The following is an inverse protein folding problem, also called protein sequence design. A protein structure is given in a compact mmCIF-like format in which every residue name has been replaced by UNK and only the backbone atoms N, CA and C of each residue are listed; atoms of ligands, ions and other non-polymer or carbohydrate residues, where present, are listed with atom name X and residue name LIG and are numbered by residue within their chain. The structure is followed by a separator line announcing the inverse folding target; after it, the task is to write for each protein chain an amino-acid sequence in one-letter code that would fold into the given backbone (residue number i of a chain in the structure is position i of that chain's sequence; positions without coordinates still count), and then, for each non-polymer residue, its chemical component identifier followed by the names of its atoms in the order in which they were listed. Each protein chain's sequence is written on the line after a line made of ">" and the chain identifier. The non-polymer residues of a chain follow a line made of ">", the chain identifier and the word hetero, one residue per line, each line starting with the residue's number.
data_IF_765232726273
#
_entry.id   IF_765232726273
#
_cell.length_a   1.000
_cell.length_b   1.000
_cell.length_c   1.000
_cell.angle_alpha   90.00
_cell.angle_beta   90.00
_cell.angle_gamma   90.00
#
_symmetry.space_group_name_H-M   'P 1'
#
loop_
_entity.id
_entity.type
_entity.pdbx_description
1 polymer ?
#
# COMPACT_ATOMS: atom_id res chain seq x y z
N UNK A 1 -1.75 3.68 -1.56
CA UNK A 1 -1.34 2.56 -1.60
C UNK A 1 -0.02 2.64 -1.09
N UNK A 2 1.04 3.47 -0.85
CA UNK A 2 2.20 3.60 -0.54
C UNK A 2 1.72 4.69 1.05
N UNK A 3 0.57 5.12 1.43
CA UNK A 3 -0.35 5.49 2.32
C UNK A 3 -0.54 4.43 3.75
N UNK A 4 -0.64 2.96 3.07
CA UNK A 4 -1.11 1.82 3.41
C UNK A 4 -0.36 0.42 3.35
N UNK A 5 0.74 0.77 2.30
CA UNK A 5 1.51 -0.49 2.45
C UNK A 5 2.83 -0.41 3.48
N UNK A 6 3.30 1.03 3.60
CA UNK A 6 4.31 1.78 4.56
C UNK A 6 4.05 1.13 6.34
N UNK A 7 2.53 1.55 6.37
CA UNK A 7 2.37 0.97 7.99
C UNK A 7 2.21 -0.31 7.84
N UNK A 8 1.71 -1.04 6.89
CA UNK A 8 1.47 -2.13 6.93
C UNK A 8 2.89 -3.32 7.06
N UNK A 9 3.50 -2.71 6.62
CA UNK A 9 5.00 -3.23 6.45
C UNK A 9 5.84 -2.77 7.50
N UNK A 10 5.85 -1.81 8.50
CA UNK A 10 5.72 -1.23 9.72
C UNK A 10 5.16 -2.15 10.83
N UNK A 11 3.98 -2.13 10.36
CA UNK A 11 3.08 -3.29 11.81
C UNK A 11 3.57 -4.77 11.73
N UNK A 12 3.93 -5.16 10.21
CA UNK A 12 4.85 -6.53 10.84
C UNK A 12 5.74 -6.60 11.42
N UNK A 13 6.87 -5.55 11.43
CA UNK A 13 7.70 -5.83 12.48
C UNK A 13 7.51 -5.58 13.94
N UNK A 14 6.20 -4.54 13.79
CA UNK A 14 5.49 -4.31 15.47
C UNK A 14 5.26 -6.06 16.03
N UNK A 15 4.56 -6.53 14.94
CA UNK A 15 4.09 -7.69 15.32
C UNK A 15 4.72 -8.84 15.84
N UNK A 16 6.58 -8.82 15.09
CA UNK A 16 7.41 -9.85 15.39
C UNK A 16 7.74 -9.78 16.81
N UNK A 17 8.16 -7.65 16.70
CA UNK A 17 8.80 -7.34 18.56
C UNK A 17 7.75 -7.52 19.57
N UNK A 18 6.61 -7.78 19.23
CA UNK A 18 5.77 -7.89 20.01
C UNK A 18 5.68 -9.52 20.78
N UNK A 19 5.57 -10.37 19.40
CA UNK A 19 5.28 -11.97 20.01
C UNK A 19 6.80 -12.33 20.62
N UNK A 20 7.66 -12.07 20.42
CA UNK A 20 9.19 -12.10 20.67
C UNK A 20 9.16 -11.60 22.01
N UNK A 21 8.50 -10.60 22.15
CA UNK A 21 8.29 -9.90 23.81
C UNK A 21 7.12 -10.57 24.48
N UNK A 22 6.74 -10.97 23.74
CA UNK A 22 5.38 -12.40 24.73
C UNK A 22 4.10 -11.40 24.72
N UNK A 23 4.29 -10.41 24.32
CA UNK A 23 2.56 -9.15 24.14
C UNK A 23 1.87 -9.88 23.21
N UNK A 24 0.91 -10.25 23.47
CA UNK A 24 0.05 -10.78 22.17
C UNK A 24 -1.61 -10.39 22.07
N UNK A 25 -1.32 -8.49 22.40
CA UNK A 25 -2.45 -8.02 22.41
C UNK A 25 -3.37 -7.94 20.55
N UNK A 26 -2.40 -8.34 19.90
CA UNK A 26 -2.94 -8.01 18.32
C UNK A 26 -3.79 -9.34 18.33
N UNK A 27 -2.98 -10.34 19.16
CA UNK A 27 -3.04 -11.76 18.63
C UNK A 27 -4.09 -12.70 19.42
N UNK A 28 -5.75 -12.11 19.95
CA UNK A 28 -6.00 -12.63 21.16
C UNK A 28 -6.29 -14.31 21.08
N UNK A 29 -6.56 -14.57 20.11
CA UNK A 29 -6.50 -16.27 20.52
C UNK A 29 -5.09 -17.02 20.72
N UNK A 30 -3.95 -16.31 20.00
CA UNK A 30 -2.38 -16.95 20.16
C UNK A 30 -2.41 -16.93 21.46
N UNK A 31 -3.05 -15.33 22.62
CA UNK A 31 -2.45 -14.92 24.09
C UNK A 31 -3.34 -15.84 24.66
N UNK A 32 -5.13 -16.65 24.21
CA UNK A 32 -5.67 -17.84 24.96
C UNK A 32 -4.71 -19.28 24.71
N UNK A 33 -4.45 -19.35 23.38
CA UNK A 33 -3.58 -20.78 23.34
C UNK A 33 -1.93 -20.36 24.11
N UNK A 34 -1.82 -19.55 24.37
CA UNK A 34 -0.34 -19.78 25.15
C UNK A 34 -1.22 -20.19 26.47
N UNK A 35 -2.45 -19.29 27.69
CA UNK A 35 -2.83 -19.56 28.24
C UNK A 35 -2.87 -20.86 28.66
N UNK A 36 -3.30 -21.64 27.79
CA UNK A 36 -3.46 -22.90 27.72
C UNK A 36 -2.68 -24.13 27.80
N UNK A 37 -1.44 -23.54 27.28
CA UNK A 37 -0.25 -24.07 27.22
C UNK A 37 0.57 -24.50 26.36
N UNK A 38 -0.88 -24.37 24.96
CA UNK A 38 -0.81 -24.90 24.13
C UNK A 38 0.21 -24.38 22.72
N UNK A 39 0.66 -23.13 23.52
CA UNK A 39 1.68 -22.20 22.47
C UNK A 39 2.99 -21.99 23.06
N UNK A 40 4.37 -23.01 22.78
CA UNK A 40 5.49 -22.98 22.74
C UNK A 40 6.06 -21.86 22.59
N UNK A 41 7.52 -21.48 23.07
CA UNK A 41 8.37 -20.47 22.30
C UNK A 41 9.19 -20.62 21.14
N UNK A 42 8.81 -22.26 20.37
CA UNK A 42 9.18 -22.23 19.32
C UNK A 42 8.47 -22.33 18.06
N UNK A 43 7.06 -22.03 18.89
CA UNK A 43 6.46 -21.88 17.95
C UNK A 43 5.88 -20.33 17.73
N UNK A 44 6.31 -19.81 18.61
CA UNK A 44 6.32 -18.03 19.11
C UNK A 44 7.32 -17.97 17.90
N UNK A 45 8.46 -18.44 17.73
CA UNK A 45 9.61 -18.37 16.84
C UNK A 45 9.24 -18.35 15.41
N UNK A 46 8.77 -19.83 15.05
CA UNK A 46 8.39 -19.72 13.82
C UNK A 46 7.61 -18.80 13.46
N UNK A 47 6.82 -18.07 13.82
CA UNK A 47 5.84 -17.29 13.89
C UNK A 47 6.87 -15.83 13.21
N UNK A 48 7.45 -15.83 13.89
CA UNK A 48 8.52 -14.30 14.52
C UNK A 48 9.06 -14.80 12.72
N UNK A 49 9.62 -15.87 11.96
CA UNK A 49 10.21 -15.92 11.45
C UNK A 49 9.70 -15.77 10.31
N UNK A 50 8.13 -16.04 10.16
CA UNK A 50 7.19 -15.73 9.15
C UNK A 50 7.11 -14.34 8.90
N UNK A 51 6.52 -13.82 9.88
CA UNK A 51 6.64 -12.17 9.81
C UNK A 51 8.09 -11.52 9.13
N UNK A 52 9.10 -11.95 9.31
CA UNK A 52 10.48 -11.60 8.65
C UNK A 52 10.33 -11.85 7.39
N UNK A 53 9.85 -13.15 6.87
CA UNK A 53 9.99 -13.22 5.66
C UNK A 53 8.84 -12.42 4.54
N UNK A 54 7.74 -12.44 5.37
CA UNK A 54 6.45 -11.77 4.87
C UNK A 54 6.92 -10.36 4.62
N UNK A 55 7.45 -9.57 5.84
CA UNK A 55 7.79 -8.39 5.76
C UNK A 55 8.61 -8.25 3.99
N UNK A 56 9.86 -8.54 4.52
CA UNK A 56 10.89 -8.75 3.17
C UNK A 56 10.01 -8.98 1.53
N UNK A 57 9.12 -10.13 1.77
CA UNK A 57 8.14 -10.11 0.24
C UNK A 57 7.49 -9.29 0.12
N UNK A 58 6.99 -8.35 1.48
CA UNK A 58 6.08 -7.17 0.76
C UNK A 58 6.67 -5.93 0.51
N UNK A 59 8.42 -5.76 0.97
CA UNK A 59 8.84 -4.46 0.79
C UNK A 59 9.53 -5.08 -0.70
N UNK A 60 9.84 -6.41 -1.50
CA UNK A 60 10.00 -6.71 -2.78
C UNK A 60 8.98 -6.70 -3.61
N UNK A 61 7.98 -6.99 -3.53
CA UNK A 61 7.07 -6.79 -4.05
C UNK A 61 6.64 -5.72 -4.18
N UNK A 62 6.73 -4.35 -3.58
CA UNK A 62 6.10 -3.33 -3.28
C UNK A 62 7.78 -1.90 -3.50
N UNK A 63 8.43 -2.48 -3.96
CA UNK A 63 9.54 -2.00 -4.15
C UNK A 63 9.56 -0.55 -4.60
N UNK A 64 9.21 -0.86 -5.92
CA UNK A 64 8.99 0.29 -6.83
C UNK A 64 8.10 1.39 -5.59
N UNK A 65 6.80 1.44 -5.20
CA UNK A 65 5.81 2.27 -4.49
C UNK A 65 6.62 2.46 -3.50
N UNK A 66 7.47 2.19 -2.63
CA UNK A 66 8.22 2.36 -1.92
C UNK A 66 9.53 3.32 -2.12
N UNK A 67 9.77 3.58 -3.32
CA UNK A 67 10.68 4.03 -4.29
C UNK A 67 10.07 5.49 -4.31
N UNK A 68 8.79 5.24 -4.26
CA UNK A 68 8.03 6.69 -5.32
C UNK A 68 8.10 8.09 -4.17
N UNK A 69 9.16 9.21 -4.31
CA UNK A 69 9.10 9.84 -3.30
C UNK A 69 8.18 11.49 -3.70
N UNK A 70 7.15 11.07 -2.97
CA UNK A 70 5.41 11.78 -2.70
C UNK A 70 6.85 13.04 -2.50
N UNK A 71 6.33 13.91 -3.52
CA UNK A 71 6.39 15.32 -3.30
C UNK A 71 5.86 15.94 -2.17
N UNK A 72 5.86 16.78 -1.64
CA UNK A 72 5.56 17.57 -0.52
C UNK A 72 4.33 18.36 -0.86
N UNK A 73 4.63 18.98 -2.04
CA UNK A 73 3.38 19.89 -2.80
C UNK A 73 2.42 19.67 -3.24
N UNK A 74 2.81 17.97 -4.02
CA UNK A 74 1.48 17.64 -4.50
C UNK A 74 0.25 17.24 -3.71
N UNK A 75 0.72 17.05 -2.21
CA UNK A 75 -0.14 16.76 -0.85
C UNK A 75 -0.63 18.50 -0.61
N UNK A 76 0.29 18.92 -0.04
CA UNK A 76 0.00 20.77 0.17
C UNK A 76 0.97 21.76 -0.55
N UNK A 77 0.02 22.44 -1.60
CA UNK A 77 0.92 22.84 -2.02
C UNK A 77 1.83 24.32 -1.61
N UNK A 78 1.28 24.49 -0.26
CA UNK A 78 2.51 25.56 0.56
C UNK A 78 3.08 24.80 1.20
N UNK A 79 3.46 23.62 0.93
CA UNK A 79 4.90 22.84 1.69
C UNK A 79 6.32 23.25 1.08
N UNK A 80 7.20 23.52 1.60
CA UNK A 80 8.70 23.90 0.88
C UNK A 80 9.08 23.31 -0.14
N UNK A 81 8.90 24.35 -1.16
CA UNK A 81 8.93 23.64 -2.45
C UNK A 81 10.61 23.65 -3.03
N UNK A 82 11.57 23.35 -1.52
CA UNK A 82 13.26 23.57 -2.38
C UNK A 82 13.63 22.12 -3.12
N UNK A 83 12.67 20.99 -3.09
CA UNK A 83 12.76 19.66 -3.67
C UNK A 83 12.32 20.11 -5.12
N UNK A 84 11.32 20.92 -5.66
CA UNK A 84 11.31 20.98 -7.23
C UNK A 84 11.84 21.09 -8.06
N UNK A 85 12.15 20.56 -9.22
CA UNK A 85 13.19 20.76 -10.72
C UNK A 85 12.90 22.08 -10.68
N UNK A 86 14.06 23.06 -11.57
CA UNK A 86 13.47 24.67 -11.65
C UNK A 86 12.59 24.86 -12.60
N UNK A 87 12.86 23.55 -13.41
CA UNK A 87 11.51 23.86 -14.75
C UNK A 87 10.09 24.17 -14.27
N UNK A 88 9.88 23.35 -13.24
CA UNK A 88 8.50 23.08 -12.52
C UNK A 88 8.17 24.17 -11.52
N UNK A 89 9.17 25.18 -10.95
CA UNK A 89 8.72 26.30 -10.00
C UNK A 89 8.14 27.06 -10.75
N UNK A 90 8.64 27.39 -11.98
CA UNK A 90 7.29 28.76 -12.35
C UNK A 90 5.96 28.06 -12.43
N UNK A 91 5.89 26.65 -13.05
CA UNK A 91 4.03 26.66 -12.81
C UNK A 91 3.51 26.38 -11.44
N UNK A 92 4.47 25.72 -10.49
CA UNK A 92 4.42 25.55 -9.18
C UNK A 92 4.00 27.40 -8.39
N UNK A 93 4.45 28.26 -8.69
CA UNK A 93 4.62 29.24 -8.29
C UNK A 93 3.12 30.23 -9.05
N UNK A 94 2.76 29.95 -10.18
CA UNK A 94 1.69 30.09 -10.79
C UNK A 94 0.59 29.79 -10.02
N UNK A 95 0.76 28.47 -9.73
CA UNK A 95 -0.47 27.65 -9.18
C UNK A 95 -0.71 28.43 -7.62
N UNK A 96 -0.16 28.46 -7.00
CA UNK A 96 0.59 29.08 -5.45
C UNK A 96 -0.17 30.22 -5.25
N UNK A 97 0.19 31.22 -6.19
CA UNK A 97 -0.58 32.36 -6.50
C UNK A 97 -2.12 32.48 -6.89
N UNK A 98 -2.70 31.21 -7.70
CA UNK A 98 -3.99 31.41 -7.73
C UNK A 98 -5.12 31.56 -7.06
N UNK A 99 -5.49 32.39 -6.31
CA UNK A 99 -6.65 32.47 -5.54
C UNK A 99 -7.60 31.69 -5.95
N UNK A 100 -8.42 31.47 -6.82
CA UNK A 100 -9.34 30.37 -7.61
C UNK A 100 -9.20 29.13 -7.18
N UNK A 101 -8.14 28.68 -7.43
CA UNK A 101 -7.42 27.04 -7.28
C UNK A 101 -7.19 26.88 -5.89
N UNK A 102 -7.30 27.78 -5.46
CA UNK A 102 -7.23 27.68 -3.77
C UNK A 102 -8.09 26.67 -2.84
N UNK A 103 -9.37 27.28 -3.03
CA UNK A 103 -10.24 26.24 -2.51
C UNK A 103 -11.16 25.00 -3.41
N UNK A 104 -10.48 24.48 -4.18
CA UNK A 104 -10.81 23.40 -4.97
C UNK A 104 -9.93 22.48 -4.63
N UNK A 105 -8.63 23.13 -4.35
CA UNK A 105 -7.27 22.50 -3.55
C UNK A 105 -7.64 21.63 -2.23
N UNK A 106 -8.41 22.25 -1.48
CA UNK A 106 -8.93 22.24 -0.05
C UNK A 106 -10.16 21.39 -0.03
N UNK A 107 -10.42 21.15 -1.03
CA UNK A 107 -11.58 20.17 -1.08
C UNK A 107 -11.63 18.80 -1.30
N UNK A 108 -9.68 18.63 -2.08
CA UNK A 108 -9.02 17.50 -2.41
C UNK A 108 -7.89 17.62 -3.75
N UNK A 109 -6.85 17.28 -2.94
CA UNK A 109 -6.26 17.10 -3.90
C UNK A 109 -6.17 16.45 -4.61
N UNK A 110 -6.42 14.83 -4.60
CA UNK A 110 -6.78 14.36 -6.02
C UNK A 110 -7.80 14.66 -6.82
N UNK A 111 -9.20 14.54 -6.54
CA UNK A 111 -10.18 15.63 -7.38
C UNK A 111 -9.27 16.90 -7.96
N UNK A 112 -9.01 17.94 -7.14
CA UNK A 112 -7.98 19.12 -7.93
C UNK A 112 -7.23 18.67 -9.22
N UNK A 113 -6.10 17.67 -8.87
CA UNK A 113 -5.55 17.33 -10.21
C UNK A 113 -5.87 16.56 -11.39
N UNK A 114 -6.86 15.80 -10.92
CA UNK A 114 -8.08 15.14 -11.67
C UNK A 114 -8.41 16.28 -12.74
N UNK A 115 -8.56 17.36 -12.92
CA UNK A 115 -9.09 18.16 -14.00
C UNK A 115 -8.64 18.75 -14.51
N UNK A 116 -9.17 18.89 -15.70
CA UNK A 116 -8.67 18.88 -16.90
C UNK A 116 -8.10 20.04 -17.25
N UNK A 117 -8.43 21.42 -16.69
CA UNK A 117 -8.09 22.49 -16.43
C UNK A 117 -6.30 22.47 -16.23
N UNK A 118 -6.22 21.79 -15.11
CA UNK A 118 -5.36 21.74 -14.04
C UNK A 118 -3.76 20.68 -15.56
N UNK A 119 -4.58 19.90 -16.17
CA UNK A 119 -3.56 19.05 -17.05
C UNK A 119 -3.32 20.32 -18.25
N UNK A 120 -4.20 21.24 -18.79
CA UNK A 120 -3.49 21.93 -19.75
C UNK A 120 -3.07 23.35 -19.83
N UNK A 121 -3.61 23.81 -18.19
CA UNK A 121 -2.89 25.06 -17.98
C UNK A 121 -1.43 24.99 -16.85
N UNK A 122 -1.03 23.39 -16.43
CA UNK A 122 0.10 23.25 -15.64
C UNK A 122 0.65 21.67 -15.54
N UNK A 123 0.51 21.67 -17.30
CA UNK A 123 1.01 20.46 -17.84
C UNK A 123 2.22 20.17 -17.35
N UNK A 124 3.57 20.63 -16.77
CA UNK A 124 5.00 20.04 -16.53
C UNK A 124 4.45 19.48 -14.65
N UNK A 125 3.61 19.98 -13.88
CA UNK A 125 3.13 19.61 -12.74
C UNK A 125 2.44 18.44 -12.84
N UNK A 126 1.35 18.80 -14.06
CA UNK A 126 0.48 17.45 -14.15
C UNK A 126 1.24 15.98 -14.45
N UNK A 127 2.15 16.10 -15.11
CA UNK A 127 3.44 14.71 -15.80
C UNK A 127 3.73 14.32 -14.72
N UNK A 128 4.20 15.04 -13.71
CA UNK A 128 4.72 15.09 -12.79
C UNK A 128 3.30 13.78 -11.42
N UNK A 129 2.38 14.55 -11.37
CA UNK A 129 1.29 14.37 -10.79
C UNK A 129 0.78 12.77 -10.80
N UNK A 130 0.69 12.94 -12.30
CA UNK A 130 -0.22 11.64 -13.01
C UNK A 130 0.74 10.54 -12.64
N UNK A 131 1.95 10.64 -12.69
CA UNK A 131 2.82 9.01 -12.07
C UNK A 131 2.30 8.68 -10.75
N UNK A 132 1.94 9.87 -9.71
CA UNK A 132 1.85 9.55 -8.15
C UNK A 132 0.10 9.20 -8.61
N UNK A 133 -0.59 9.62 -9.30
CA UNK A 133 -2.21 9.22 -9.33
C UNK A 133 -2.49 8.14 -9.85
N UNK A 134 -1.70 7.48 -10.89
CA UNK A 134 -1.83 6.48 -11.86
C UNK A 134 -0.96 5.36 -10.68
N UNK A 135 0.08 5.06 -10.05
CA UNK A 135 0.32 4.33 -9.56
C UNK A 135 -0.46 3.70 -8.64
N UNK A 136 -1.75 4.27 -7.90
CA UNK A 136 -2.54 4.07 -7.02
C UNK A 136 -3.50 2.70 -7.65
N UNK A 137 -4.14 3.01 -8.63
CA UNK A 137 -5.10 1.81 -9.49
C UNK A 137 -4.31 0.78 -10.42
N UNK A 138 -3.46 0.81 -10.73
CA UNK A 138 -3.18 0.00 -11.53
C UNK A 138 -2.50 -1.50 -11.38
N UNK A 139 -1.48 -1.33 -9.89
CA UNK A 139 -0.92 -2.62 -9.21
C UNK A 139 -2.35 -3.39 -8.73
N UNK A 140 -3.01 -2.56 -7.82
CA UNK A 140 -3.87 -3.25 -7.08
C UNK A 140 -4.94 -3.65 -8.35
N UNK A 141 -5.43 -3.31 -9.10
CA UNK A 141 -6.44 -3.83 -9.97
C UNK A 141 -6.16 -5.07 -10.58
N UNK A 142 -4.62 -4.84 -10.80
CA UNK A 142 -4.09 -6.35 -11.66
C UNK A 142 -4.25 -7.17 -10.53
N UNK A 143 -3.44 -7.05 -9.04
CA UNK A 143 -3.19 -8.02 -8.44
C UNK A 143 -4.13 -8.66 -7.92
N UNK A 144 -5.93 -7.50 -7.74
CA UNK A 144 -7.31 -8.38 -7.25
C UNK A 144 -7.52 -9.35 -8.53
N UNK A 145 -7.10 -8.51 -9.40
CA UNK A 145 -7.81 -9.49 -10.81
C UNK A 145 -6.90 -10.94 -10.72
N UNK A 146 -5.82 -10.94 -10.63
CA UNK A 146 -4.78 -12.22 -10.84
C UNK A 146 -4.93 -13.45 -9.11
N UNK A 147 -5.56 -12.57 -7.98
CA UNK A 147 -5.60 -12.89 -6.68
C UNK A 147 -7.04 -13.86 -6.82
N UNK A 148 -7.91 -13.18 -7.50
CA UNK A 148 -9.17 -14.00 -7.90
C UNK A 148 -9.27 -15.16 -8.97
N UNK A 149 -8.34 -14.90 -10.21
CA UNK A 149 -7.85 -16.03 -10.95
C UNK A 149 -7.07 -17.02 -9.87
N UNK A 150 -6.09 -16.84 -9.03
CA UNK A 150 -5.36 -17.72 -8.27
C UNK A 150 -6.26 -18.34 -7.19
N UNK A 151 -6.97 -17.59 -6.70
CA UNK A 151 -7.98 -18.64 -5.62
C UNK A 151 -9.26 -19.14 -6.63
N UNK A 152 -9.84 -18.87 -7.51
CA UNK A 152 -10.75 -19.76 -9.07
C UNK A 152 -9.62 -20.85 -9.26
N UNK A 153 -8.47 -20.69 -9.86
CA UNK A 153 -7.88 -22.07 -10.51
C UNK A 153 -7.29 -22.86 -8.80
N UNK A 154 -6.93 -22.56 -8.02
CA UNK A 154 -6.70 -23.57 -7.08
C UNK A 154 -8.41 -23.89 -6.21
N UNK A 155 -9.08 -23.59 -6.06
CA UNK A 155 -10.39 -23.92 -5.77
C UNK A 155 -11.05 -24.90 -6.53
N UNK A 156 -10.67 -24.73 -7.74
CA UNK A 156 -11.08 -25.31 -8.94
C UNK A 156 -10.26 -27.12 -8.75
N UNK A 157 -8.91 -26.88 -8.47
CA UNK A 157 -7.64 -27.83 -8.00
C UNK A 157 -8.45 -28.78 -6.84
N UNK A 158 -8.65 -28.34 -6.01
CA UNK A 158 -9.15 -28.67 -4.46
C UNK A 158 -10.67 -29.60 -4.61
N UNK A 159 -11.36 -29.46 -5.69
CA UNK A 159 -12.32 -30.50 -6.10
C UNK A 159 -11.75 -31.77 -6.62
N UNK A 160 -11.12 -32.41 -5.70
CA UNK A 160 -11.36 -33.85 -6.06
C UNK A 160 -12.70 -34.97 -6.36
N UNK A 161 -12.72 -34.70 -7.55
CA UNK A 161 -14.03 -35.41 -8.19
C UNK A 161 -13.46 -36.97 -7.25
N UNK A 162 -14.61 -37.03 -6.01
CA UNK A 162 -14.84 -38.39 -5.25
C UNK A 162 -15.78 -39.39 -5.95
N UNK A 163 -16.55 -38.66 -6.92
CA UNK A 163 -17.58 -39.40 -7.75
C UNK A 163 -16.92 -40.05 -9.07
N UNK A 164 -16.64 -41.30 -8.92
CA UNK A 164 -16.29 -41.87 -9.81
C UNK A 164 -15.45 -43.53 -9.65
N UNK A 165 -16.27 -44.05 -8.48
CA UNK A 165 -15.77 -45.56 -8.51
C UNK A 165 -17.55 -46.33 -8.10
N UNK A 166 -17.77 -46.25 -9.25
CA UNK A 166 -17.06 -47.89 -10.21
C UNK A 166 -18.11 -48.71 -8.91
N UNK A 167 -19.32 -49.30 -9.28
CA UNK A 167 -19.64 -50.45 -8.46
C UNK A 167 -19.24 -51.96 -8.92
N UNK A 168 -18.77 -52.35 -7.84
CA UNK A 168 -18.68 -54.13 -8.27
C UNK A 168 -18.92 -54.37 -6.50
#
# INVERSE_FOLDING_TARGET
>A
MRSLISPFISKLALFKRNLGGREFYQFPSVAALRENGEVHDDDIQIYCDHLDVLQKDMQERFQDILKIKILNWVIDLFLNSNEIEMELKEELTDLQTNEELKPTFKNGYQSFWLQKQISDLYPGLWRMVRKFLLAFPSSYLVECGFSVVTDFLTKKRNRLQIDKRGDL
#
